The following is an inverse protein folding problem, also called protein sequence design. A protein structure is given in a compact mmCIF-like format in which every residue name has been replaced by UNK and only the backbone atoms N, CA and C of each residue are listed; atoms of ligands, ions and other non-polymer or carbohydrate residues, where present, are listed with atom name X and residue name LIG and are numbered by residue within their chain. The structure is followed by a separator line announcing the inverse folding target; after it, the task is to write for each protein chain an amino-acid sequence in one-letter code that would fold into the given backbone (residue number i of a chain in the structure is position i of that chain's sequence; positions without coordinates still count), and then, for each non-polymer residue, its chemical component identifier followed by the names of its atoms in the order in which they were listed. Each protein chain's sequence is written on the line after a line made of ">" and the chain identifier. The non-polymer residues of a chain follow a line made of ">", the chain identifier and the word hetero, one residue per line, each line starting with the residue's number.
data_IF_547537592988
#
_entry.id   IF_547537592988
#
_cell.length_a   1.000
_cell.length_b   1.000
_cell.length_c   1.000
_cell.angle_alpha   90.00
_cell.angle_beta   90.00
_cell.angle_gamma   90.00
#
_symmetry.space_group_name_H-M   'P 1'
#
loop_
_entity.id
_entity.type
_entity.pdbx_description
1 polymer ?
#
# COMPACT_ATOMS: atom_id res chain seq x y z
N UNK A 1 49.80 29.61 49.24
CA UNK A 1 48.90 30.31 50.03
C UNK A 1 48.58 31.49 49.53
N UNK A 2 46.93 31.66 49.08
CA UNK A 2 46.87 32.87 48.94
C UNK A 2 46.41 33.91 50.11
N UNK A 3 47.38 35.21 50.49
CA UNK A 3 46.55 35.49 51.66
C UNK A 3 45.55 36.21 51.14
N UNK A 4 44.06 36.31 52.08
CA UNK A 4 43.05 36.71 51.93
C UNK A 4 43.08 38.09 52.68
N UNK A 5 43.28 38.91 52.25
CA UNK A 5 42.88 40.06 52.55
C UNK A 5 41.83 40.23 53.02
N UNK A 6 41.74 40.55 54.50
CA UNK A 6 40.73 41.20 55.50
C UNK A 6 40.10 42.86 55.25
N UNK A 7 39.06 42.73 54.44
CA UNK A 7 38.65 44.36 54.67
C UNK A 7 37.69 44.03 55.97
N UNK A 8 37.85 45.65 56.18
CA UNK A 8 36.93 45.80 57.34
C UNK A 8 36.02 47.10 56.87
N UNK A 9 34.72 46.86 56.69
CA UNK A 9 33.57 47.29 56.29
C UNK A 9 33.57 48.27 57.79
N UNK A 10 33.45 49.51 57.66
CA UNK A 10 32.87 50.61 58.77
C UNK A 10 31.28 50.97 58.89
N UNK A 11 30.84 50.90 57.81
CA UNK A 11 29.20 51.19 57.87
C UNK A 11 28.82 50.68 56.66
N UNK A 12 27.54 50.87 56.10
CA UNK A 12 26.69 50.43 55.33
C UNK A 12 26.74 50.71 54.27
N UNK A 13 27.42 51.98 53.93
CA UNK A 13 28.29 52.58 52.40
C UNK A 13 28.98 52.30 51.58
N UNK A 14 30.32 52.15 52.77
CA UNK A 14 31.51 51.11 52.42
C UNK A 14 30.97 49.42 51.48
N UNK A 15 30.07 48.72 52.67
CA UNK A 15 29.88 47.77 52.30
C UNK A 15 29.24 47.78 50.06
N UNK A 16 28.24 48.45 50.53
CA UNK A 16 27.80 49.05 48.86
C UNK A 16 28.60 49.10 47.73
N UNK A 17 29.60 49.82 48.28
CA UNK A 17 30.60 50.35 47.59
C UNK A 17 31.54 48.75 47.16
N UNK A 18 31.74 47.81 48.12
CA UNK A 18 32.48 46.91 48.00
C UNK A 18 32.12 46.02 46.92
N UNK A 19 30.08 45.77 46.98
CA UNK A 19 29.64 44.86 46.46
C UNK A 19 29.56 45.52 45.37
N UNK A 20 29.18 46.77 44.32
CA UNK A 20 29.34 47.62 43.33
C UNK A 20 30.47 47.21 42.68
N UNK A 21 31.86 47.29 43.17
CA UNK A 21 33.12 47.38 42.54
C UNK A 21 33.35 45.87 42.24
N UNK A 22 33.07 44.90 43.36
CA UNK A 22 33.19 43.07 43.15
C UNK A 22 32.00 43.05 41.80
N UNK A 23 30.66 43.64 41.68
CA UNK A 23 30.02 43.42 40.48
C UNK A 23 30.56 44.00 38.95
N UNK A 24 30.98 44.90 39.23
CA UNK A 24 32.10 45.97 38.32
C UNK A 24 33.16 44.65 37.47
N UNK A 25 33.65 44.31 38.40
CA UNK A 25 34.80 43.59 38.25
C UNK A 25 34.58 41.88 37.88
N UNK A 26 33.68 41.43 37.42
CA UNK A 26 33.53 40.48 36.54
C UNK A 26 33.75 40.66 35.16
N UNK A 27 35.16 39.67 34.43
CA UNK A 27 35.55 39.64 33.22
C UNK A 27 34.27 39.82 32.35
N UNK A 28 33.85 40.42 31.53
CA UNK A 28 32.66 40.16 30.41
C UNK A 28 33.76 39.47 29.51
N UNK A 29 33.11 38.38 29.72
CA UNK A 29 33.72 37.24 28.55
C UNK A 29 33.93 37.74 26.99
N UNK A 30 33.83 38.38 26.46
CA UNK A 30 33.46 38.81 25.45
C UNK A 30 34.02 38.08 23.93
N UNK A 31 34.06 36.56 24.67
CA UNK A 31 34.31 35.45 23.86
C UNK A 31 32.90 34.67 23.59
N UNK A 32 32.46 34.93 24.60
CA UNK A 32 30.83 34.08 24.48
C UNK A 32 29.94 34.62 23.79
N UNK A 33 29.67 36.43 23.82
CA UNK A 33 28.63 36.30 22.57
C UNK A 33 29.57 35.84 20.99
N UNK A 34 30.28 35.96 20.08
CA UNK A 34 30.67 34.83 19.58
C UNK A 34 30.37 33.90 19.32
N UNK A 35 30.81 32.87 20.72
CA UNK A 35 30.54 31.61 20.65
C UNK A 35 28.64 31.65 20.34
N UNK A 36 27.76 32.09 21.05
CA UNK A 36 26.62 32.07 20.64
C UNK A 36 25.99 32.48 19.29
N UNK A 37 26.53 33.52 19.30
CA UNK A 37 26.33 33.49 17.50
C UNK A 37 26.48 32.64 16.46
N UNK A 38 28.38 32.20 16.58
CA UNK A 38 28.70 31.24 15.91
C UNK A 38 27.38 29.62 15.83
N UNK A 39 26.86 29.68 16.99
CA UNK A 39 26.19 28.18 17.51
C UNK A 39 24.46 28.75 16.62
N UNK A 40 24.64 29.80 16.99
CA UNK A 40 23.42 30.18 16.26
C UNK A 40 23.20 30.36 14.50
N UNK A 41 24.23 30.47 13.95
CA UNK A 41 24.63 30.94 12.58
C UNK A 41 24.42 29.16 12.34
N UNK A 42 25.06 28.18 12.75
CA UNK A 42 25.07 26.61 12.85
C UNK A 42 23.59 26.28 12.93
N UNK A 43 22.87 26.62 13.98
CA UNK A 43 21.67 26.27 14.53
C UNK A 43 20.78 26.31 12.92
N UNK A 44 20.73 27.87 12.20
CA UNK A 44 20.01 28.48 11.69
C UNK A 44 20.30 27.82 10.40
N UNK A 45 21.88 27.25 9.89
CA UNK A 45 21.93 26.49 8.55
C UNK A 45 21.23 25.13 8.88
N UNK A 46 21.48 24.58 9.85
CA UNK A 46 20.78 22.95 9.97
C UNK A 46 19.48 22.75 9.93
N UNK A 47 18.84 24.05 10.46
CA UNK A 47 17.45 24.35 9.93
C UNK A 47 17.16 24.36 8.49
N UNK A 48 17.76 25.51 8.31
CA UNK A 48 17.51 25.51 6.48
C UNK A 48 17.76 24.40 5.64
N UNK A 49 19.17 23.61 5.92
CA UNK A 49 19.28 22.06 5.42
C UNK A 49 18.12 21.52 5.88
N UNK A 50 17.29 20.93 7.22
CA UNK A 50 16.60 20.21 7.42
C UNK A 50 15.23 20.78 6.85
N UNK A 51 15.11 21.38 6.72
CA UNK A 51 13.54 22.29 6.13
C UNK A 51 13.79 22.20 4.84
N UNK A 52 14.74 22.06 3.67
CA UNK A 52 14.97 22.19 2.44
C UNK A 52 14.49 20.44 2.00
N UNK A 53 15.23 19.60 3.00
CA UNK A 53 15.01 18.16 2.95
C UNK A 53 13.63 17.72 3.28
N UNK A 54 12.81 18.18 4.21
CA UNK A 54 12.04 17.77 3.87
C UNK A 54 10.58 18.24 3.05
N UNK A 55 10.87 19.87 2.40
CA UNK A 55 10.19 20.05 1.39
C UNK A 55 10.48 19.24 0.36
N UNK A 56 11.66 19.05 -0.31
CA UNK A 56 12.00 17.65 -1.21
C UNK A 56 11.24 16.46 -0.84
N UNK A 57 11.54 16.01 0.12
CA UNK A 57 10.77 14.64 0.19
C UNK A 57 8.81 14.68 0.17
N UNK A 58 8.41 15.89 0.66
CA UNK A 58 7.35 16.13 0.31
C UNK A 58 6.89 16.36 -1.51
N UNK A 59 7.82 16.96 -2.07
CA UNK A 59 7.49 16.95 -3.25
C UNK A 59 7.65 15.54 -4.14
N UNK A 60 8.69 15.03 -3.93
CA UNK A 60 8.77 13.27 -4.13
C UNK A 60 7.76 12.78 -4.11
N UNK A 61 6.56 12.49 -3.08
CA UNK A 61 5.17 12.22 -3.16
C UNK A 61 4.48 12.78 -3.89
N UNK A 62 4.07 14.48 -3.72
CA UNK A 62 3.56 15.23 -5.51
C UNK A 62 3.21 14.32 -6.25
N UNK A 63 4.62 14.31 -6.53
CA UNK A 63 5.27 13.60 -8.28
C UNK A 63 4.72 12.08 -8.12
N UNK A 64 5.06 11.84 -7.34
CA UNK A 64 4.82 9.82 -7.36
C UNK A 64 3.08 10.05 -7.09
N UNK A 65 2.24 10.69 -6.48
CA UNK A 65 0.55 10.60 -6.54
C UNK A 65 -0.01 11.21 -7.94
N UNK A 66 0.73 12.07 -8.18
CA UNK A 66 0.50 12.69 -10.04
C UNK A 66 0.71 11.58 -10.83
N UNK A 67 1.96 11.21 -10.54
CA UNK A 67 1.83 10.05 -12.01
C UNK A 67 1.35 8.92 -12.10
N UNK A 68 0.47 8.44 -10.72
CA UNK A 68 -0.19 7.76 -10.98
C UNK A 68 -1.34 8.10 -10.97
N UNK A 69 -1.87 9.36 -11.10
CA UNK A 69 -3.17 9.73 -10.92
C UNK A 69 -3.56 9.63 -12.58
N UNK A 70 -2.31 11.43 -13.23
CA UNK A 70 -2.32 10.75 -14.75
C UNK A 70 -2.14 9.64 -15.50
N UNK A 71 -1.77 8.58 -14.99
CA UNK A 71 -2.10 7.09 -15.67
C UNK A 71 -3.55 6.72 -15.51
N UNK A 72 -4.15 6.56 -14.74
CA UNK A 72 -5.11 6.53 -14.09
C UNK A 72 -6.67 7.28 -15.16
N UNK A 73 -6.11 8.31 -15.29
CA UNK A 73 -7.01 9.43 -16.05
C UNK A 73 -6.88 9.15 -17.65
N UNK A 74 -5.66 8.33 -17.93
CA UNK A 74 -5.07 7.97 -19.47
C UNK A 74 -5.36 6.94 -20.08
N UNK A 75 -5.27 5.61 -18.86
CA UNK A 75 -5.48 4.15 -19.35
C UNK A 75 -6.77 3.69 -18.92
N UNK A 76 -7.35 4.69 -17.78
CA UNK A 76 -9.04 3.32 -17.34
C UNK A 76 -10.24 4.43 -18.25
N UNK A 77 -11.02 4.03 -19.14
CA UNK A 77 -12.12 4.29 -19.96
C UNK A 77 -13.17 3.72 -18.82
N UNK A 78 -13.88 5.23 -18.21
CA UNK A 78 -15.30 4.85 -18.11
C UNK A 78 -16.51 4.47 -19.04
N UNK A 79 -16.78 3.34 -18.52
CA UNK A 79 -17.50 2.64 -18.92
C UNK A 79 -19.13 3.74 -18.67
N UNK A 80 -19.71 4.60 -19.99
CA UNK A 80 -20.66 5.23 -19.94
C UNK A 80 -21.95 4.85 -20.11
N UNK A 81 -22.34 3.64 -19.43
CA UNK A 81 -23.33 3.32 -19.30
C UNK A 81 -24.13 4.19 -18.42
N UNK A 82 -25.30 4.94 -19.32
CA UNK A 82 -26.15 5.77 -18.47
C UNK A 82 -26.61 5.08 -17.10
N UNK A 83 -26.70 5.48 -16.01
CA UNK A 83 -26.90 5.21 -14.76
C UNK A 83 -28.55 4.95 -14.73
N UNK A 84 -28.94 3.75 -14.75
CA UNK A 84 -30.73 3.41 -15.10
C UNK A 84 -31.33 4.53 -13.48
N UNK A 85 -32.24 5.52 -14.09
CA UNK A 85 -32.73 6.06 -13.06
C UNK A 85 -33.35 5.58 -12.02
N UNK A 86 -33.85 5.76 -10.76
CA UNK A 86 -34.19 4.95 -9.72
C UNK A 86 -35.30 4.70 -9.87
N UNK A 87 -36.16 5.13 -10.67
CA UNK A 87 -37.44 4.95 -11.41
C UNK A 87 -37.42 3.78 -12.34
N UNK A 88 -36.34 3.38 -13.51
CA UNK A 88 -36.20 2.84 -14.50
C UNK A 88 -35.81 1.36 -13.42
N UNK A 89 -34.71 1.70 -12.21
CA UNK A 89 -34.53 0.21 -11.20
C UNK A 89 -36.11 -0.22 -10.87
N UNK A 90 -37.36 0.52 -10.20
CA UNK A 90 -37.61 0.30 -9.14
C UNK A 90 -38.88 -0.56 -10.26
N UNK A 91 -38.85 0.50 -11.97
CA UNK A 91 -39.90 -0.56 -12.78
C UNK A 91 -39.65 -1.84 -13.04
N UNK A 92 -37.85 -2.11 -13.12
CA UNK A 92 -37.62 -2.92 -13.61
C UNK A 92 -37.62 -4.26 -12.73
N UNK A 93 -37.25 -3.87 -11.73
CA UNK A 93 -37.05 -4.64 -9.87
C UNK A 93 -39.34 -5.40 -9.82
N UNK A 94 -39.85 -4.62 -10.23
CA UNK A 94 -41.34 -4.91 -10.59
C UNK A 94 -41.68 -6.48 -11.40
N UNK A 95 -40.87 -5.98 -12.77
CA UNK A 95 -41.13 -6.31 -13.64
C UNK A 95 -40.51 -7.83 -13.36
N UNK A 96 -39.31 -7.59 -13.09
CA UNK A 96 -38.22 -9.16 -12.56
C UNK A 96 -38.69 -10.12 -11.45
N UNK A 97 -39.53 -10.18 -11.19
CA UNK A 97 -40.33 -11.14 -9.98
C UNK A 97 -40.44 -12.69 -10.73
N UNK A 98 -39.77 -13.05 -11.49
CA UNK A 98 -40.23 -14.05 -12.42
C UNK A 98 -38.92 -14.72 -12.84
N UNK A 99 -37.82 -14.03 -12.76
CA UNK A 99 -36.46 -14.84 -12.88
C UNK A 99 -35.04 -14.53 -12.36
N UNK A 100 -35.11 -15.80 -11.82
CA UNK A 100 -33.55 -15.95 -10.70
C UNK A 100 -32.10 -15.55 -11.99
N UNK A 101 -32.45 -16.00 -13.02
CA UNK A 101 -31.17 -15.73 -13.90
C UNK A 101 -30.93 -14.24 -13.95
N UNK A 102 -32.34 -13.92 -14.20
CA UNK A 102 -32.33 -12.30 -14.73
C UNK A 102 -31.32 -11.21 -13.90
N UNK A 103 -31.89 -11.68 -12.34
CA UNK A 103 -31.51 -11.27 -11.19
C UNK A 103 -29.48 -11.56 -10.82
N UNK A 104 -29.44 -12.49 -11.03
CA UNK A 104 -28.32 -12.89 -11.18
C UNK A 104 -27.65 -12.19 -12.25
N UNK A 105 -27.62 -11.89 -12.78
CA UNK A 105 -26.75 -11.13 -14.52
C UNK A 105 -26.70 -9.67 -14.16
N UNK A 106 -27.86 -8.83 -13.45
CA UNK A 106 -27.79 -7.49 -13.28
C UNK A 106 -27.07 -7.50 -11.81
N UNK A 107 -26.80 -8.54 -11.12
CA UNK A 107 -26.28 -8.42 -9.29
C UNK A 107 -24.48 -8.31 -9.93
N UNK A 108 -24.79 -9.44 -10.78
CA UNK A 108 -22.45 -9.20 -11.98
C UNK A 108 -22.51 -8.17 -12.45
N UNK A 109 -23.37 -7.16 -13.13
CA UNK A 109 -22.76 -6.12 -14.04
C UNK A 109 -22.61 -5.59 -12.70
N UNK A 110 -23.44 -5.11 -12.07
CA UNK A 110 -23.13 -4.03 -10.51
C UNK A 110 -22.13 -4.23 -9.92
N UNK A 111 -21.62 -5.50 -10.06
CA UNK A 111 -20.26 -6.12 -9.05
C UNK A 111 -18.70 -5.85 -9.53
N UNK A 112 -19.11 -5.34 -11.25
CA UNK A 112 -18.05 -4.92 -12.19
C UNK A 112 -17.32 -4.30 -11.88
N UNK A 113 -16.15 -3.65 -11.96
CA UNK A 113 -15.44 -2.09 -12.31
C UNK A 113 -16.10 -1.21 -13.17
N UNK A 114 -16.25 -0.23 -13.23
CA UNK A 114 -17.10 0.64 -14.08
C UNK A 114 -16.29 1.28 -14.79
N UNK A 115 -15.28 0.97 -15.31
CA UNK A 115 -14.14 1.40 -15.93
C UNK A 115 -13.32 -0.23 -16.95
N UNK A 116 -13.03 0.12 -18.30
CA UNK A 116 -11.71 -1.12 -18.89
C UNK A 116 -10.70 -0.55 -18.77
N UNK A 117 -9.09 -1.26 -18.81
CA UNK A 117 -7.80 -0.78 -19.07
C UNK A 117 -7.81 -1.17 -20.20
N UNK A 118 -7.08 0.56 -21.08
CA UNK A 118 -6.25 0.42 -22.08
C UNK A 118 -4.87 -0.35 -21.82
N UNK A 119 -4.83 -1.72 -22.21
CA UNK A 119 -3.87 -2.84 -22.47
C UNK A 119 -2.99 -2.15 -23.63
N UNK A 120 -3.47 -1.44 -24.72
CA UNK A 120 -2.13 -1.29 -25.90
C UNK A 120 -1.45 -0.30 -25.01
N UNK A 121 -2.18 0.83 -24.66
CA UNK A 121 -0.82 2.19 -24.11
C UNK A 121 -0.23 1.52 -22.87
N UNK A 122 -0.45 0.82 -22.16
CA UNK A 122 -0.03 0.26 -21.20
C UNK A 122 1.10 -0.70 -21.15
N UNK A 123 0.79 -1.54 -22.53
CA UNK A 123 2.37 -1.92 -23.12
C UNK A 123 3.45 -1.20 -23.81
N UNK A 124 2.68 -0.52 -24.17
CA UNK A 124 3.85 1.42 -24.97
C UNK A 124 4.38 1.72 -23.88
N UNK A 125 3.99 1.86 -22.66
CA UNK A 125 4.56 2.89 -21.64
C UNK A 125 5.54 1.25 -20.70
N UNK A 126 5.22 0.07 -20.43
CA UNK A 126 6.25 -0.80 -20.21
C UNK A 126 5.45 -2.01 -20.35
N UNK A 127 6.57 -3.19 -20.78
CA UNK A 127 5.89 -4.24 -21.18
C UNK A 127 6.11 -5.39 -20.21
N UNK A 128 6.56 -4.92 -18.74
CA UNK A 128 6.85 -5.60 -17.52
C UNK A 128 5.73 -5.22 -16.74
N UNK A 129 4.50 -4.41 -17.42
CA UNK A 129 3.11 -4.47 -17.46
C UNK A 129 1.91 -5.75 -16.95
N UNK A 130 1.65 -6.25 -15.93
CA UNK A 130 1.38 -7.82 -16.34
C UNK A 130 -0.20 -7.58 -15.94
N UNK A 131 -0.78 -6.63 -15.84
CA UNK A 131 -2.35 -6.39 -14.65
C UNK A 131 -2.24 -5.70 -14.16
N UNK A 132 -3.55 -5.33 -13.75
CA UNK A 132 -4.19 -4.09 -12.79
C UNK A 132 -4.87 -4.59 -11.68
N UNK A 133 -4.73 -3.90 -10.70
CA UNK A 133 -5.82 -4.16 -9.37
C UNK A 133 -6.29 -3.20 -8.94
N UNK A 134 -7.74 -3.88 -8.70
CA UNK A 134 -8.76 -2.72 -7.95
C UNK A 134 -9.59 -3.29 -7.09
N UNK A 135 -10.03 -2.44 -5.91
CA UNK A 135 -10.23 -3.11 -4.82
C UNK A 135 -11.62 -1.80 -4.92
N UNK A 136 -12.57 -2.69 -4.43
CA UNK A 136 -14.14 -2.03 -4.22
C UNK A 136 -14.07 -1.42 -3.35
N UNK A 137 -14.01 -1.99 -1.71
CA UNK A 137 -14.26 -1.15 -0.93
C UNK A 137 -13.30 -0.21 -0.59
N UNK A 138 -11.45 -0.16 -1.41
CA UNK A 138 -10.72 0.89 -1.03
C UNK A 138 -10.57 1.35 -2.91
N UNK A 139 -11.28 2.32 -3.44
CA UNK A 139 -10.98 2.77 -5.10
C UNK A 139 -9.87 3.09 -5.07
N UNK A 140 -9.02 3.93 -4.04
CA UNK A 140 -8.13 4.77 -4.34
C UNK A 140 -6.63 3.88 -4.58
N UNK A 141 -6.65 2.19 -4.13
CA UNK A 141 -5.99 1.19 -4.27
C UNK A 141 -6.46 0.55 -6.19
N UNK A 142 -5.96 1.54 -7.07
CA UNK A 142 -6.00 0.96 -8.32
C UNK A 142 -4.92 1.29 -9.32
N UNK A 143 -4.14 0.06 -9.37
CA UNK A 143 -2.86 0.59 -9.58
C UNK A 143 -2.31 -0.69 -10.70
N UNK A 144 -0.86 -0.69 -11.92
CA UNK A 144 -0.84 -1.17 -12.30
C UNK A 144 -0.04 -2.54 -11.68
N UNK A 145 -0.15 -3.72 -12.01
CA UNK A 145 0.78 -4.73 -11.76
C UNK A 145 1.77 -5.25 -12.17
N UNK A 146 3.31 -4.92 -12.10
CA UNK A 146 4.40 -5.27 -12.64
C UNK A 146 5.12 -6.86 -12.05
N UNK A 147 6.02 -6.90 -13.24
CA UNK A 147 6.73 -8.16 -12.83
C UNK A 147 8.06 -8.35 -13.51
N UNK A 148 9.39 -8.56 -12.49
CA UNK A 148 10.67 -8.39 -13.10
C UNK A 148 11.83 -9.73 -12.97
N UNK A 149 12.42 -9.52 -13.33
CA UNK A 149 13.55 -10.62 -13.36
C UNK A 149 13.57 -11.04 -11.61
N UNK A 150 13.41 -10.20 -10.72
CA UNK A 150 13.87 -10.10 -9.47
C UNK A 150 12.94 -9.18 -8.39
N UNK A 151 12.45 -9.77 -7.08
CA UNK A 151 11.79 -8.60 -6.61
C UNK A 151 12.60 -7.49 -5.69
N UNK A 152 13.31 -6.98 -6.20
CA UNK A 152 14.40 -5.48 -6.19
C UNK A 152 14.04 -4.57 -6.97
N UNK A 153 13.83 -4.54 -8.18
CA UNK A 153 13.99 -3.98 -9.39
C UNK A 153 13.05 -2.79 -9.38
N UNK A 154 11.55 -3.17 -9.14
CA UNK A 154 10.57 -2.22 -8.70
C UNK A 154 10.21 -1.30 -7.30
N UNK A 155 11.22 -1.99 -6.52
CA UNK A 155 11.19 -1.10 -4.99
C UNK A 155 10.66 -0.18 -4.93
N UNK A 156 11.60 0.64 -5.90
CA UNK A 156 12.11 2.25 -5.93
C UNK A 156 11.88 2.68 -7.27
N UNK A 157 11.17 1.71 -8.20
CA UNK A 157 11.42 2.01 -9.58
C UNK A 157 10.08 2.43 -9.67
N UNK A 158 9.32 3.80 -10.63
CA UNK A 158 7.99 3.77 -11.21
C UNK A 158 7.70 3.19 -12.15
N UNK A 159 6.45 2.65 -12.80
CA UNK A 159 5.51 1.93 -13.84
C UNK A 159 6.08 2.50 -14.93
N UNK A 160 6.74 3.32 -15.14
CA UNK A 160 7.25 3.94 -16.40
C UNK A 160 8.76 4.55 -16.56
N UNK A 161 9.20 3.94 -15.79
CA UNK A 161 10.83 3.78 -15.37
C UNK A 161 11.34 5.08 -15.48
N UNK A 162 10.37 6.20 -15.51
CA UNK A 162 10.75 7.65 -15.25
C UNK A 162 11.69 7.88 -13.91
N UNK A 163 11.58 7.34 -13.05
CA UNK A 163 12.53 7.34 -11.36
C UNK A 163 12.63 6.15 -11.31
N UNK A 164 14.24 6.15 -10.65
CA UNK A 164 14.56 4.44 -9.78
C UNK A 164 15.06 4.87 -8.46
N UNK A 165 14.33 6.08 -7.63
CA UNK A 165 14.17 6.27 -6.49
C UNK A 165 13.18 7.10 -6.04
N UNK A 166 12.00 7.00 -6.69
CA UNK A 166 10.86 6.81 -6.21
C UNK A 166 10.81 6.67 -4.69
N UNK A 167 9.77 6.79 -3.43
CA UNK A 167 9.12 6.43 -2.57
C UNK A 167 8.20 5.71 -2.49
N UNK A 168 7.22 6.03 -3.80
CA UNK A 168 6.09 4.83 -4.03
C UNK A 168 6.70 3.40 -4.76
N UNK A 169 7.60 3.55 -5.41
CA UNK A 169 8.30 2.35 -5.68
C UNK A 169 7.06 2.10 -7.14
N UNK A 170 6.75 1.10 -7.43
CA UNK A 170 5.39 0.23 -8.41
C UNK A 170 4.53 -1.09 -7.15
N UNK A 171 3.87 -1.36 -7.41
CA UNK A 171 3.25 -2.36 -7.19
C UNK A 171 3.49 -3.48 -8.26
N UNK A 172 3.92 -4.77 -7.67
CA UNK A 172 4.76 -5.97 -8.67
C UNK A 172 4.46 -7.13 -7.66
N UNK A 173 4.63 -8.27 -8.82
CA UNK A 173 4.25 -9.64 -8.50
C UNK A 173 5.36 -10.20 -8.32
N UNK A 174 5.46 -11.50 -7.08
CA UNK A 174 6.78 -12.49 -6.87
C UNK A 174 7.57 -12.69 -8.43
N UNK A 175 8.67 -12.34 -8.50
CA UNK A 175 9.30 -13.20 -10.20
C UNK A 175 9.15 -14.13 -10.15
N UNK A 176 9.16 -14.92 -9.02
CA UNK A 176 8.57 -16.87 -9.16
C UNK A 176 7.37 -17.07 -9.75
N UNK A 177 6.55 -16.21 -9.79
CA UNK A 177 4.88 -16.79 -9.88
C UNK A 177 4.87 -16.33 -11.51
N UNK A 178 3.94 -16.86 -12.30
CA UNK A 178 3.63 -16.69 -13.65
C UNK A 178 3.14 -15.95 -14.12
N UNK A 179 3.77 -14.85 -14.94
CA UNK A 179 3.26 -13.35 -15.24
C UNK A 179 2.15 -13.59 -15.71
N UNK A 180 1.20 -14.77 -16.08
CA UNK A 180 -0.07 -14.71 -16.42
C UNK A 180 -1.08 -15.34 -15.32
N UNK A 181 -0.83 -15.05 -14.08
CA UNK A 181 -1.45 -15.38 -12.81
C UNK A 181 -1.84 -17.47 -13.06
N UNK A 182 -1.16 -18.13 -13.42
CA UNK A 182 -1.77 -18.99 -14.02
C UNK A 182 -0.94 -20.47 -12.84
N UNK A 183 -0.13 -19.40 -11.99
CA UNK A 183 0.19 -20.47 -10.41
C UNK A 183 -0.57 -20.81 -9.45
N UNK A 184 -0.53 -21.13 -8.82
CA UNK A 184 -2.12 -21.42 -7.68
C UNK A 184 -2.43 -20.59 -7.17
N UNK A 185 -0.92 -19.90 -6.46
CA UNK A 185 -1.30 -18.42 -6.10
C UNK A 185 -0.34 -17.93 -6.83
N UNK A 186 -0.40 -15.66 -5.98
CA UNK A 186 0.31 -14.79 -6.59
C UNK A 186 0.32 -14.28 -5.39
N UNK A 187 1.98 -13.86 -5.39
CA UNK A 187 2.27 -12.85 -3.89
C UNK A 187 2.55 -11.23 -4.84
N UNK A 188 1.61 -10.72 -4.54
CA UNK A 188 1.77 -8.81 -4.84
C UNK A 188 2.46 -8.17 -3.68
N UNK A 189 3.62 -7.27 -3.58
CA UNK A 189 4.17 -5.97 -2.94
C UNK A 189 4.21 -4.94 -3.87
N UNK A 190 3.80 -4.29 -2.53
CA UNK A 190 3.80 -2.45 -2.63
C UNK A 190 4.08 -1.94 -1.41
N UNK A 191 4.59 -0.60 -1.67
CA UNK A 191 4.94 0.13 -0.93
C UNK A 191 3.57 0.45 0.29
N UNK A 192 4.02 1.12 2.03
CA UNK A 192 3.02 1.37 2.34
C UNK A 192 3.69 2.56 3.00
N UNK A 193 2.78 3.97 2.04
CA UNK A 193 3.67 5.02 1.95
C UNK A 193 2.48 5.93 2.53
N UNK A 194 3.20 6.59 3.15
CA UNK A 194 2.53 7.82 4.53
C UNK A 194 1.45 8.49 3.94
N UNK A 195 1.17 8.98 2.80
CA UNK A 195 0.10 9.80 2.21
C UNK A 195 -1.08 8.85 2.22
N UNK A 196 -0.86 7.55 2.30
CA UNK A 196 -2.37 6.49 2.16
C UNK A 196 -2.52 6.04 0.46
N UNK A 197 -1.11 6.31 -0.44
CA UNK A 197 -1.44 5.51 -1.53
C UNK A 197 -0.45 4.53 -1.98
N UNK A 198 -0.52 3.37 -2.59
CA UNK A 198 -0.29 2.59 -2.68
C UNK A 198 -1.16 1.59 -2.18
N UNK A 199 -0.85 0.47 -1.47
CA UNK A 199 -0.92 -0.70 -0.60
C UNK A 199 -1.21 -0.07 0.64
N UNK A 200 -0.88 0.99 1.15
CA UNK A 200 -1.02 1.57 2.49
C UNK A 200 -2.29 1.65 2.98
N UNK A 201 -2.86 1.30 2.10
CA UNK A 201 -4.59 1.77 2.77
C UNK A 201 -5.25 0.67 2.90
N UNK A 202 -4.73 -1.17 2.43
CA UNK A 202 -4.92 -2.26 3.14
C UNK A 202 -5.09 -2.11 4.56
N UNK A 203 -4.12 -1.40 5.86
CA UNK A 203 -4.82 -1.47 6.70
C UNK A 203 -6.19 -1.69 7.19
N UNK A 204 -6.75 -0.90 6.44
CA UNK A 204 -8.44 -0.01 6.75
C UNK A 204 -9.36 -1.27 6.42
N UNK A 205 -8.92 -2.79 6.17
CA UNK A 205 -9.76 -3.79 5.91
C UNK A 205 -9.53 -4.03 7.48
N UNK A 206 -8.84 -4.17 8.35
CA UNK A 206 -9.09 -4.25 9.61
C UNK A 206 -10.58 -3.77 10.54
N UNK A 207 -10.99 -2.83 9.46
CA UNK A 207 -12.45 -2.34 9.99
C UNK A 207 -13.45 -3.45 9.63
N UNK A 208 -14.34 -3.81 10.87
CA UNK A 208 -15.23 -5.27 10.71
C UNK A 208 -15.83 -4.87 9.37
N UNK A 209 -17.05 -3.71 9.66
CA UNK A 209 -17.74 -3.23 9.04
C UNK A 209 -17.32 -3.33 7.44
N UNK A 210 -16.05 -2.27 6.89
CA UNK A 210 -15.80 -2.38 5.49
C UNK A 210 -15.25 -3.75 5.29
N UNK A 211 -15.19 -4.67 5.96
CA UNK A 211 -14.71 -6.45 5.75
C UNK A 211 -15.63 -6.64 4.80
N UNK A 212 -17.10 -6.61 6.18
CA UNK A 212 -18.33 -7.21 6.01
C UNK A 212 -18.95 -6.75 4.57
N UNK A 213 -19.05 -5.66 4.47
CA UNK A 213 -19.44 -4.75 3.05
C UNK A 213 -19.01 -5.10 2.24
N UNK A 214 -17.55 -5.03 1.27
CA UNK A 214 -16.62 -4.71 0.70
C UNK A 214 -15.56 -5.44 0.47
N UNK A 215 -15.56 -6.97 0.58
CA UNK A 215 -14.25 -7.67 0.83
C UNK A 215 -13.87 -8.34 -0.37
N UNK A 216 -13.90 -7.57 -1.71
CA UNK A 216 -13.43 -7.74 -2.83
C UNK A 216 -12.73 -6.90 -3.32
N UNK A 217 -11.80 -7.59 -4.32
CA UNK A 217 -11.12 -6.67 -5.34
C UNK A 217 -10.65 -7.69 -6.79
N UNK A 218 -10.11 -6.99 -7.59
CA UNK A 218 -10.32 -7.46 -8.86
C UNK A 218 -9.01 -7.71 -9.44
N UNK A 219 -8.65 -8.40 -10.22
CA UNK A 219 -7.02 -8.66 -11.17
C UNK A 219 -7.55 -8.06 -12.18
N UNK A 220 -7.12 -7.58 -12.90
CA UNK A 220 -7.59 -7.13 -14.62
C UNK A 220 -6.09 -7.59 -15.29
N UNK A 221 -6.56 -7.92 -16.23
CA UNK A 221 -5.52 -8.33 -17.15
C UNK A 221 -6.06 -8.25 -18.77
N UNK A 222 -4.80 -8.70 -19.35
CA UNK A 222 -5.23 -8.51 -21.39
C UNK A 222 -6.54 -9.76 -21.42
N UNK A 223 -5.66 -10.90 -20.88
CA UNK A 223 -6.47 -12.08 -21.10
C UNK A 223 -8.18 -12.67 -20.57
N UNK A 224 -8.64 -11.55 -19.24
CA UNK A 224 -9.64 -11.75 -18.47
C UNK A 224 -9.48 -10.93 -17.35
N UNK A 225 -10.94 -10.65 -16.36
CA UNK A 225 -10.91 -10.04 -15.32
C UNK A 225 -11.43 -10.92 -14.37
N UNK A 226 -10.78 -11.34 -13.27
CA UNK A 226 -10.68 -12.08 -12.11
C UNK A 226 -11.05 -11.43 -10.59
N UNK A 227 -12.11 -11.64 -10.31
CA UNK A 227 -12.86 -10.82 -9.07
C UNK A 227 -12.74 -12.12 -7.92
N UNK A 228 -11.82 -11.75 -6.55
CA UNK A 228 -11.33 -12.26 -5.30
C UNK A 228 -12.32 -11.88 -4.38
N UNK A 229 -12.45 -12.82 -3.56
CA UNK A 229 -13.06 -12.32 -2.33
C UNK A 229 -12.29 -12.76 -1.10
N UNK A 230 -11.70 -11.11 -0.19
CA UNK A 230 -10.74 -11.48 1.03
C UNK A 230 -11.19 -12.45 1.91
N UNK A 231 -10.76 -13.41 2.10
CA UNK A 231 -10.68 -14.55 3.32
C UNK A 231 -9.82 -14.10 4.31
N UNK A 232 -8.56 -13.56 4.71
CA UNK A 232 -7.99 -13.59 5.51
C UNK A 232 -6.81 -12.32 5.46
N UNK A 233 -7.02 -11.72 6.69
CA UNK A 233 -6.20 -10.25 7.33
C UNK A 233 -5.04 -10.36 8.31
N UNK A 234 -3.68 -10.56 8.19
CA UNK A 234 -2.84 -10.50 9.37
C UNK A 234 -1.94 -9.86 8.87
N UNK A 235 -1.20 -9.70 10.48
CA UNK A 235 0.35 -9.13 10.33
C UNK A 235 1.24 -10.78 10.46
N UNK A 236 2.54 -10.53 9.73
CA UNK A 236 3.83 -11.38 10.12
C UNK A 236 4.77 -10.67 9.89
N UNK A 237 5.78 -11.58 10.39
CA UNK A 237 7.46 -10.95 10.10
C UNK A 237 7.84 -11.03 8.56
N UNK A 238 8.36 -10.28 7.81
CA UNK A 238 9.00 -10.25 6.61
C UNK A 238 9.79 -11.60 6.07
N UNK A 239 10.16 -12.64 7.29
CA UNK A 239 10.92 -13.98 6.68
C UNK A 239 9.79 -15.14 7.34
N UNK A 240 8.43 -14.68 7.09
CA UNK A 240 7.45 -16.11 7.47
C UNK A 240 7.02 -16.54 6.37
N UNK A 241 6.89 -18.31 6.73
CA UNK A 241 6.69 -18.81 5.73
C UNK A 241 5.45 -18.67 4.46
N UNK A 242 4.58 -17.94 4.51
CA UNK A 242 4.28 -17.06 3.31
C UNK A 242 4.94 -16.81 2.18
N UNK A 243 5.53 -16.68 2.56
CA UNK A 243 7.18 -15.87 1.41
C UNK A 243 7.73 -17.15 0.46
N UNK A 244 8.12 -17.68 1.26
CA UNK A 244 8.68 -19.34 1.07
C UNK A 244 8.34 -20.35 0.42
N UNK A 245 6.82 -20.56 0.26
CA UNK A 245 6.53 -22.03 0.04
C UNK A 245 6.31 -21.22 -1.47
N UNK A 246 6.10 -22.79 -1.76
CA UNK A 246 6.38 -22.34 -3.76
C UNK A 246 5.07 -23.95 -3.87
N UNK A 247 4.22 -23.57 -4.84
CA UNK A 247 3.39 -24.44 -5.32
C UNK A 247 3.39 -24.65 -6.88
N UNK A 248 3.76 -25.22 -7.26
CA UNK A 248 3.45 -25.90 -8.93
C UNK A 248 2.46 -25.81 -9.34
N UNK A 249 1.57 -26.31 -8.23
CA UNK A 249 -0.19 -27.31 -8.87
C UNK A 249 -0.86 -26.89 -8.04
N UNK A 250 -2.05 -26.99 -7.84
CA UNK A 250 -3.02 -27.24 -6.79
C UNK A 250 -3.04 -28.72 -6.66
N UNK A 251 -3.50 -28.80 -4.97
CA UNK A 251 -3.30 -30.16 -4.75
C UNK A 251 -3.63 -29.99 -2.47
N UNK A 252 -3.29 -31.55 -2.07
CA UNK A 252 -3.49 -31.14 -0.54
C UNK A 252 -2.82 -30.27 0.20
N UNK A 253 -1.40 -30.00 -0.24
CA UNK A 253 -1.08 -28.89 0.44
C UNK A 253 -0.87 -27.61 0.67
N UNK A 254 -1.13 -27.66 -1.23
CA UNK A 254 -1.91 -25.73 -1.51
C UNK A 254 -3.27 -25.63 -0.49
N UNK A 255 -3.97 -26.88 -0.37
CA UNK A 255 -5.37 -26.91 0.34
C UNK A 255 -5.19 -26.68 1.61
N UNK A 256 -4.42 -27.32 2.36
CA UNK A 256 -3.88 -27.41 3.75
C UNK A 256 -3.46 -25.63 4.22
N UNK A 257 -2.57 -25.34 3.10
CA UNK A 257 -1.79 -23.83 3.53
C UNK A 257 -2.62 -22.92 3.39
N UNK A 258 -3.97 -22.76 2.32
CA UNK A 258 -5.19 -21.74 2.39
C UNK A 258 -5.63 -21.82 3.70
N UNK A 259 -5.81 -23.16 3.96
CA UNK A 259 -7.13 -23.25 5.52
C UNK A 259 -5.96 -22.53 6.66
N UNK A 260 -4.70 -23.06 6.66
CA UNK A 260 -3.76 -21.84 7.66
C UNK A 260 -3.64 -20.54 7.62
N UNK A 261 -3.55 -20.16 6.40
CA UNK A 261 -3.94 -18.74 5.74
C UNK A 261 -5.32 -18.27 6.71
N UNK A 262 -6.23 -19.25 6.17
CA UNK A 262 -8.00 -18.70 7.28
C UNK A 262 -7.53 -18.49 8.53
N UNK A 263 -6.93 -19.53 9.41
CA UNK A 263 -6.97 -19.41 10.90
C UNK A 263 -5.94 -18.65 11.00
N UNK A 264 -5.30 -17.58 10.51
CA UNK A 264 -4.63 -16.38 10.94
C UNK A 264 -5.13 -14.95 10.77
N UNK A 265 -6.95 -15.34 10.10
CA UNK A 265 -7.63 -14.21 9.60
C UNK A 265 -7.50 -13.09 11.13
N UNK A 266 -7.63 -11.94 11.10
CA UNK A 266 -8.20 -11.45 12.29
C UNK A 266 -9.47 -10.65 12.50
N UNK A 267 -10.16 -11.24 11.45
CA UNK A 267 -11.97 -10.36 11.25
C UNK A 267 -12.16 -11.83 11.25
N UNK A 268 -13.80 -11.38 11.91
CA UNK A 268 -14.80 -11.98 11.98
C UNK A 268 -15.27 -12.96 10.42
N UNK A 269 -15.61 -14.10 10.46
CA UNK A 269 -16.18 -14.45 9.61
C UNK A 269 -15.47 -15.49 8.23
N UNK A 270 -16.05 -16.49 7.88
CA UNK A 270 -15.59 -17.78 7.48
C UNK A 270 -15.79 -17.28 5.70
N UNK A 271 -14.83 -17.53 5.17
CA UNK A 271 -14.93 -17.97 3.17
C UNK A 271 -15.10 -18.97 3.39
N UNK A 272 -15.99 -19.42 2.26
CA UNK A 272 -15.67 -20.83 1.52
C UNK A 272 -14.59 -20.81 0.46
N UNK A 273 -13.94 -21.44 1.34
CA UNK A 273 -12.22 -21.72 -0.15
C UNK A 273 -12.54 -22.98 -0.83
N UNK A 274 -12.46 -22.53 -2.49
CA UNK A 274 -12.04 -23.41 -3.64
C UNK A 274 -10.98 -24.63 -3.24
N UNK A 275 -11.24 -25.75 -3.21
CA UNK A 275 -9.99 -26.30 -3.26
C UNK A 275 -9.24 -26.40 -4.36
N UNK A 276 -9.21 -25.74 -5.37
CA UNK A 276 -8.95 -25.50 -7.10
C UNK A 276 -8.75 -23.64 -7.07
N UNK A 277 -9.09 -23.10 -5.95
CA UNK A 277 -8.83 -21.79 -6.19
C UNK A 277 -7.92 -20.73 -6.10
N UNK A 278 -7.66 -19.99 -7.05
CA UNK A 278 -6.73 -18.70 -7.00
C UNK A 278 -6.01 -18.17 -5.99
N UNK A 279 -4.78 -18.19 -5.22
CA UNK A 279 -5.24 -17.21 -4.11
C UNK A 279 -4.05 -15.75 -4.65
N UNK A 280 -4.43 -14.63 -4.14
CA UNK A 280 -3.40 -13.63 -4.41
C UNK A 280 -3.30 -13.23 -2.95
N UNK A 281 -1.97 -12.93 -2.35
CA UNK A 281 -1.78 -12.86 -1.43
C UNK A 281 -0.88 -10.92 -1.79
N UNK A 282 -1.54 -10.32 -1.08
CA UNK A 282 -0.74 -8.70 -0.78
C UNK A 282 -0.26 -8.56 0.47
N UNK A 283 1.30 -8.08 -0.06
CA UNK A 283 1.98 -7.48 1.02
C UNK A 283 2.55 -6.42 1.31
N UNK A 284 2.60 -5.79 2.27
CA UNK A 284 2.69 -4.09 2.78
C UNK A 284 3.46 -3.96 3.78
N UNK A 285 4.45 -2.86 4.24
CA UNK A 285 5.03 -3.12 4.85
C UNK A 285 4.14 -2.56 6.29
N UNK A 286 4.95 -2.76 7.59
CA UNK A 286 4.25 -1.84 8.45
C UNK A 286 4.75 -1.02 9.53
N UNK A 287 4.53 0.03 9.65
CA UNK A 287 5.79 1.44 9.83
C UNK A 287 6.06 1.14 11.30
N UNK A 288 7.48 1.44 10.95
CA UNK A 288 8.34 0.69 11.92
C UNK A 288 8.37 -0.37 12.36
N UNK A 289 8.46 -1.12 11.63
CA UNK A 289 8.73 -2.64 11.89
C UNK A 289 9.31 -3.78 11.01
N UNK A 290 9.52 -4.54 10.99
CA UNK A 290 9.84 -5.86 9.96
C UNK A 290 8.64 -6.63 9.75
N UNK A 291 7.42 -6.31 10.16
CA UNK A 291 6.20 -7.09 9.86
C UNK A 291 5.99 -6.54 8.47
N UNK A 292 4.59 -7.46 8.18
CA UNK A 292 4.24 -7.28 6.79
C UNK A 292 2.47 -6.89 7.33
N UNK A 293 1.69 -6.30 6.91
CA UNK A 293 0.18 -6.65 6.60
C UNK A 293 0.12 -7.35 5.24
N UNK A 294 -0.75 -8.01 5.51
CA UNK A 294 -0.83 -9.62 4.36
C UNK A 294 -2.57 -9.73 4.20
N UNK A 295 -3.37 -9.46 3.15
CA UNK A 295 -4.30 -9.67 2.41
C UNK A 295 -4.08 -11.12 1.32
N UNK A 296 -4.98 -11.64 1.99
CA UNK A 296 -5.29 -12.91 1.21
C UNK A 296 -6.69 -13.10 0.84
N UNK A 297 -7.05 -12.71 -0.40
CA UNK A 297 -8.07 -13.43 -1.57
C UNK A 297 -8.14 -14.84 -2.07
N UNK A 298 -9.11 -15.20 -2.04
CA UNK A 298 -9.66 -16.47 -3.06
C UNK A 298 -10.51 -15.48 -4.36
N UNK A 299 -9.88 -16.35 -5.68
CA UNK A 299 -11.20 -16.56 -6.40
C UNK A 299 -12.47 -16.42 -6.40
N UNK A 300 -13.50 -15.81 -6.98
CA UNK A 300 -14.65 -16.80 -6.75
C UNK A 300 -15.53 -16.59 -8.17
N UNK A 301 -15.03 -15.23 -8.86
CA UNK A 301 -15.66 -15.55 -10.32
C UNK A 301 -15.03 -14.47 -11.24
N UNK A 302 -15.43 -13.96 -12.64
CA UNK A 302 -14.91 -13.45 -13.44
C UNK A 302 -14.57 -14.05 -14.79
N UNK A 303 -13.60 -14.11 -15.76
CA UNK A 303 -12.76 -15.36 -16.51
C UNK A 303 -12.23 -16.20 -15.61
N UNK A 304 -12.11 -17.35 -16.70
CA UNK A 304 -11.65 -18.25 -16.53
C UNK A 304 -10.05 -18.18 -16.35
N UNK A 305 -9.52 -18.46 -14.90
CA UNK A 305 -7.55 -18.03 -14.54
C UNK A 305 -7.36 -19.66 -16.16
N UNK A 306 -6.23 -19.27 -16.45
CA UNK A 306 -5.41 -20.04 -16.85
C UNK A 306 -5.12 -21.11 -16.31
N UNK A 307 -5.13 -21.88 -16.74
CA UNK A 307 -4.59 -23.73 -16.14
C UNK A 307 -3.78 -24.22 -17.13
N UNK A 308 -2.47 -23.55 -16.62
CA UNK A 308 -1.22 -24.28 -17.14
C UNK A 308 -1.23 -26.16 -17.62
N UNK A 309 -2.15 -26.90 -16.38
CA UNK A 309 -1.90 -27.84 -16.46
C UNK A 309 -2.79 -28.97 -16.69
N UNK A 310 -3.89 -28.06 -16.94
CA UNK A 310 -5.13 -28.87 -17.52
C UNK A 310 -6.16 -29.55 -16.24
N UNK A 311 -7.49 -29.20 -16.23
CA UNK A 311 -8.12 -30.15 -15.26
C UNK A 311 -8.21 -31.32 -16.17
N UNK A 312 -7.20 -32.24 -16.11
CA UNK A 312 -8.00 -33.66 -16.83
C UNK A 312 -9.61 -33.87 -16.27
N UNK A 313 -10.58 -33.31 -17.53
CA UNK A 313 -11.92 -33.25 -17.37
C UNK A 313 -12.34 -34.91 -16.97
N UNK A 314 -12.29 -35.21 -15.70
CA UNK A 314 -12.78 -36.26 -15.40
C UNK A 314 -14.60 -36.64 -16.39
N UNK A 315 -14.54 -37.14 -17.92
CA UNK A 315 -15.65 -37.39 -18.11
C UNK A 315 -16.08 -38.14 -17.57
N UNK A 316 -17.17 -37.82 -17.06
CA UNK A 316 -18.54 -38.59 -16.34
C UNK A 316 -19.17 -39.34 -17.17
N UNK A 317 -18.52 -40.45 -18.25
CA UNK A 317 -19.47 -41.17 -18.79
C UNK A 317 -21.02 -41.64 -17.97
N UNK A 318 -22.05 -41.45 -17.94
CA UNK A 318 -22.71 -41.54 -17.58
C UNK A 318 -24.70 -41.37 -18.44
#
# INVERSE_FOLDING_TARGET
>A
MKNKKIVYVKNKDDLVELLNNEVEKKPQNKRMPIILMILLSMAIIAAGYFGFRLWRYYQDYQDDQKLYGDLREAVLQINDEPELSTEEIQSTEKLMSESSVKKQRIKKKKDQPSFEVNWEELEEINKDIIGWVYFTGLPQISYPILQSEDNAYYVNRTYDLSSDTSKAGSIFMDYRMASDFSSPYSIIYGHHVRDGSMLSDLVRLKDQTLYDEEPYFWILTPKGNYRYQIFSIFQCHRSADVFQRSFERWGEDFSKWQSELQTRNSMQGDVNLAEYGHVIVFSTCVPNSFDRTIVCGTYIDGDSIPDPHGKEKVQNDN
#
